data_IF_723512944895
#
_entry.id   IF_723512944895
#
_cell.length_a   1.000
_cell.length_b   1.000
_cell.length_c   1.000
_cell.angle_alpha   90.00
_cell.angle_beta   90.00
_cell.angle_gamma   90.00
#
_symmetry.space_group_name_H-M   'P 1'
#
loop_
_entity.id
_entity.type
_entity.pdbx_description
1 polymer ?
#
# COMPACT_ATOMS: atom_id res chain seq x y z
N UNK A 1 25.77 -6.19 22.38
CA UNK A 1 24.85 -6.44 21.43
C UNK A 1 23.98 -5.29 20.92
N UNK A 2 23.05 -5.26 21.72
CA UNK A 2 22.10 -4.10 21.73
C UNK A 2 22.39 -2.98 20.89
N UNK A 3 23.63 -2.25 21.88
CA UNK A 3 24.80 -1.17 21.12
C UNK A 3 24.84 -1.10 19.61
N UNK A 4 25.40 -2.81 19.15
CA UNK A 4 25.50 -2.75 17.91
C UNK A 4 24.39 -2.58 16.85
N UNK A 5 23.62 -3.19 17.09
CA UNK A 5 22.32 -3.35 16.63
C UNK A 5 21.64 -1.81 16.22
N UNK A 6 21.94 -0.60 17.14
CA UNK A 6 21.56 0.08 17.45
C UNK A 6 22.42 0.88 16.32
N UNK A 7 23.71 1.30 16.42
CA UNK A 7 24.68 1.91 15.96
C UNK A 7 24.71 1.24 14.32
N UNK A 8 24.55 0.09 13.82
CA UNK A 8 24.17 -0.37 12.60
C UNK A 8 22.78 0.38 12.15
N UNK A 9 21.93 0.40 12.70
CA UNK A 9 20.59 1.11 12.04
C UNK A 9 20.77 2.51 11.71
N UNK A 10 21.65 3.24 12.41
CA UNK A 10 21.59 4.85 12.73
C UNK A 10 23.12 5.03 11.39
N UNK A 11 24.41 4.04 11.30
CA UNK A 11 24.92 4.13 9.61
C UNK A 11 24.48 3.92 8.80
N UNK A 12 23.08 3.17 8.77
CA UNK A 12 22.08 3.04 7.52
C UNK A 12 21.04 3.43 6.98
N UNK A 13 21.40 5.09 7.96
CA UNK A 13 20.04 6.12 8.05
C UNK A 13 18.95 5.74 8.16
N UNK A 14 18.74 5.04 9.25
CA UNK A 14 17.31 4.55 10.22
C UNK A 14 16.86 5.31 10.63
N UNK A 15 15.67 6.29 10.93
CA UNK A 15 15.54 7.56 11.54
C UNK A 15 15.05 6.58 12.81
N UNK A 16 15.47 7.27 14.04
CA UNK A 16 15.16 6.68 15.49
C UNK A 16 13.38 6.63 15.28
N UNK A 17 12.58 7.44 15.05
CA UNK A 17 11.17 7.55 14.83
C UNK A 17 10.88 5.73 14.27
N UNK A 18 11.78 5.38 13.37
CA UNK A 18 11.47 4.13 12.46
C UNK A 18 11.98 2.96 14.28
N UNK A 19 12.44 3.52 14.89
CA UNK A 19 12.79 2.12 15.60
C UNK A 19 12.63 2.18 16.80
N UNK A 20 12.17 1.13 17.29
CA UNK A 20 11.64 1.12 18.58
C UNK A 20 12.37 -0.08 19.30
N UNK A 21 12.29 -0.17 21.00
CA UNK A 21 13.74 -0.79 21.74
C UNK A 21 11.99 -1.44 22.73
N UNK A 22 12.15 -2.55 22.87
CA UNK A 22 11.80 -2.63 24.30
C UNK A 22 12.66 -3.61 25.29
N UNK A 23 12.70 -3.49 25.99
CA UNK A 23 13.65 -4.32 27.06
C UNK A 23 13.05 -5.36 28.18
N UNK A 24 12.99 -6.48 28.67
CA UNK A 24 12.53 -7.26 29.53
C UNK A 24 13.35 -8.02 30.65
N UNK A 25 13.50 -7.60 31.82
CA UNK A 25 14.24 -7.76 32.87
C UNK A 25 13.39 -9.17 33.46
N UNK A 26 14.40 -10.30 33.09
CA UNK A 26 13.68 -11.40 34.08
C UNK A 26 14.45 -11.90 34.97
N UNK A 27 13.94 -11.80 36.17
CA UNK A 27 14.70 -12.91 37.50
C UNK A 27 14.36 -14.64 37.68
N UNK A 28 15.71 -15.21 37.19
CA UNK A 28 15.27 -16.63 37.04
C UNK A 28 16.40 -17.45 38.31
N UNK A 29 15.73 -17.39 39.24
CA UNK A 29 16.29 -17.86 40.62
C UNK A 29 17.44 -17.11 41.27
N UNK A 30 18.67 -17.22 41.00
CA UNK A 30 19.66 -16.23 41.07
C UNK A 30 20.31 -15.67 40.33
N UNK A 31 19.82 -16.10 39.11
CA UNK A 31 20.47 -14.41 37.62
C UNK A 31 19.18 -14.29 37.04
N UNK A 32 19.89 -12.51 36.92
CA UNK A 32 18.82 -11.78 36.12
C UNK A 32 19.28 -11.84 34.41
N UNK A 33 18.23 -12.13 33.52
CA UNK A 33 18.01 -12.84 32.17
C UNK A 33 17.46 -11.20 31.65
N UNK A 34 18.27 -10.52 30.79
CA UNK A 34 17.64 -9.43 29.61
C UNK A 34 17.22 -10.13 28.45
N UNK A 35 16.05 -9.89 28.12
CA UNK A 35 15.61 -9.61 26.56
C UNK A 35 15.37 -8.63 25.98
N UNK A 36 16.29 -8.56 24.85
CA UNK A 36 15.72 -6.91 23.96
C UNK A 36 15.30 -7.25 22.62
N UNK A 37 13.97 -6.17 22.56
CA UNK A 37 13.37 -6.76 21.07
C UNK A 37 13.64 -5.23 20.54
N UNK A 38 13.77 -5.24 19.15
CA UNK A 38 14.23 -4.24 18.54
C UNK A 38 13.20 -4.32 17.42
N UNK A 39 12.16 -3.30 16.98
CA UNK A 39 11.54 -3.28 16.08
C UNK A 39 11.59 -2.33 15.02
N UNK A 40 12.36 -2.47 14.26
CA UNK A 40 12.21 -1.28 12.59
C UNK A 40 11.41 -1.27 11.81
N UNK A 41 11.03 -0.07 11.50
CA UNK A 41 10.12 0.04 10.05
C UNK A 41 10.95 0.33 9.45
N UNK A 42 10.84 -0.14 7.88
CA UNK A 42 11.53 0.46 6.59
C UNK A 42 10.79 0.99 5.36
N UNK A 43 11.19 2.04 5.36
CA UNK A 43 10.47 2.64 3.97
C UNK A 43 11.09 1.77 2.58
N UNK A 44 12.18 1.42 2.33
CA UNK A 44 12.87 0.75 1.67
C UNK A 44 13.41 -0.46 1.33
N UNK A 45 13.06 -1.77 0.40
CA UNK A 45 13.32 -2.87 0.79
C UNK A 45 14.47 -3.38 0.75
N UNK A 46 15.16 -2.75 -0.21
CA UNK A 46 16.65 -2.81 -0.12
C UNK A 46 17.64 -2.59 1.05
N UNK A 47 17.24 -1.45 1.70
CA UNK A 47 17.63 -1.03 2.84
C UNK A 47 17.53 -2.14 4.01
N UNK A 48 16.09 -2.38 4.04
CA UNK A 48 15.80 -3.25 4.98
C UNK A 48 16.61 -4.57 4.87
N UNK A 49 16.36 -5.65 3.42
CA UNK A 49 17.62 -6.51 3.56
C UNK A 49 18.81 -6.09 3.60
N UNK A 50 19.85 -5.18 3.06
CA UNK A 50 21.02 -5.04 3.35
C UNK A 50 21.33 -5.15 5.26
N UNK A 51 20.57 -4.07 5.37
CA UNK A 51 20.59 -4.59 7.29
C UNK A 51 20.40 -5.84 7.67
N UNK A 52 19.36 -6.50 7.37
CA UNK A 52 18.73 -7.94 7.64
C UNK A 52 20.46 -8.70 7.46
N UNK A 53 20.90 -8.80 6.10
CA UNK A 53 21.93 -9.83 6.02
C UNK A 53 23.05 -9.10 6.91
N UNK A 54 23.65 -7.99 7.19
CA UNK A 54 24.63 -6.80 8.24
C UNK A 54 24.61 -7.58 9.35
N UNK A 55 23.43 -7.61 10.09
CA UNK A 55 22.94 -8.42 11.28
C UNK A 55 23.40 -9.55 11.07
N UNK A 56 22.53 -10.93 10.49
CA UNK A 56 22.42 -12.25 10.58
C UNK A 56 24.07 -12.57 10.03
N UNK A 57 24.95 -11.74 9.51
CA UNK A 57 26.47 -11.94 9.58
C UNK A 57 27.27 -11.66 10.56
N UNK A 58 26.91 -10.75 11.27
CA UNK A 58 27.97 -10.16 12.20
C UNK A 58 27.49 -10.30 13.52
N UNK A 59 26.11 -10.52 13.81
CA UNK A 59 25.83 -11.32 15.55
C UNK A 59 25.84 -13.05 15.57
N UNK A 60 26.10 -13.40 16.51
CA UNK A 60 26.45 -14.51 17.41
C UNK A 60 24.67 -15.13 17.41
N UNK A 61 24.38 -17.05 17.39
CA UNK A 61 22.82 -16.81 18.16
C UNK A 61 22.25 -16.57 19.38
N UNK A 62 22.43 -15.77 19.69
CA UNK A 62 22.07 -15.03 20.49
C UNK A 62 20.92 -13.54 20.53
N UNK A 63 21.14 -13.41 19.05
CA UNK A 63 20.41 -12.58 17.86
C UNK A 63 19.46 -13.05 17.17
N UNK A 64 18.23 -13.26 17.30
CA UNK A 64 17.38 -14.06 15.86
C UNK A 64 16.90 -12.89 15.12
N UNK A 65 16.87 -12.36 13.69
CA UNK A 65 16.39 -11.75 13.14
C UNK A 65 15.12 -12.41 12.67
N UNK A 66 14.33 -11.56 12.91
CA UNK A 66 12.50 -11.79 12.42
C UNK A 66 12.68 -11.73 10.69
N UNK A 67 11.30 -12.80 10.45
CA UNK A 67 11.09 -12.54 9.31
C UNK A 67 10.41 -10.98 9.05
N UNK A 68 10.28 -10.29 7.90
CA UNK A 68 10.02 -9.04 7.64
C UNK A 68 8.34 -9.37 7.48
N UNK A 69 7.89 -7.92 8.27
CA UNK A 69 6.38 -7.78 7.75
C UNK A 69 5.95 -7.03 6.81
N UNK A 70 5.13 -7.26 5.94
CA UNK A 70 4.98 -6.25 5.02
C UNK A 70 3.54 -5.77 5.28
N UNK A 71 3.78 -4.33 4.99
CA UNK A 71 2.01 -3.73 4.76
C UNK A 71 2.44 -2.26 4.20
N UNK A 72 1.24 -1.68 4.03
CA UNK A 72 0.68 -0.62 3.20
C UNK A 72 0.39 0.91 4.54
N UNK A 73 1.05 1.69 4.19
CA UNK A 73 0.72 2.89 5.40
C UNK A 73 -1.06 3.11 4.64
N UNK A 74 -1.52 3.84 5.85
CA UNK A 74 -3.05 4.04 5.66
C UNK A 74 -3.32 5.19 4.90
N UNK A 75 -2.09 6.14 4.73
CA UNK A 75 -1.64 6.94 3.95
C UNK A 75 -2.01 6.78 2.49
N UNK A 76 -1.22 5.48 2.26
CA UNK A 76 -1.01 4.82 0.72
C UNK A 76 -2.18 4.15 0.08
N UNK A 77 -2.86 3.65 1.51
CA UNK A 77 -4.09 3.04 0.92
C UNK A 77 -5.01 3.96 0.72
N UNK A 78 -5.10 5.56 1.55
CA UNK A 78 -5.84 6.74 1.66
C UNK A 78 -5.96 7.00 -0.55
N UNK A 79 -4.62 6.91 -0.26
CA UNK A 79 -4.20 7.81 -1.60
C UNK A 79 -4.77 7.08 -3.07
N UNK A 80 -4.40 5.98 -3.21
CA UNK A 80 -5.28 4.62 -3.89
C UNK A 80 -6.57 4.76 -4.18
N UNK A 81 -7.25 4.97 -2.98
CA UNK A 81 -8.48 4.80 -3.26
C UNK A 81 -8.98 6.06 -3.75
N UNK A 82 -8.62 7.47 -4.01
CA UNK A 82 -8.69 8.21 -4.22
C UNK A 82 -8.65 8.69 -5.50
N UNK A 83 -7.21 8.06 -6.06
CA UNK A 83 -6.77 7.65 -7.53
C UNK A 83 -8.26 7.14 -8.10
N UNK A 84 -8.31 6.03 -7.26
CA UNK A 84 -9.43 5.07 -8.28
C UNK A 84 -10.87 5.97 -8.40
N UNK A 85 -11.59 6.61 -7.31
CA UNK A 85 -12.23 7.68 -7.41
C UNK A 85 -12.59 8.07 -8.45
N UNK A 86 -11.17 9.20 -8.62
CA UNK A 86 -11.20 10.35 -9.72
C UNK A 86 -10.96 9.09 -11.31
N UNK A 87 -10.39 8.23 -11.15
CA UNK A 87 -10.23 7.62 -12.61
C UNK A 87 -11.17 7.25 -12.86
N UNK A 88 -12.52 7.29 -11.77
CA UNK A 88 -14.05 6.33 -12.03
C UNK A 88 -14.54 7.59 -12.47
N UNK A 89 -14.57 8.88 -11.93
CA UNK A 89 -15.40 10.15 -12.58
C UNK A 89 -15.04 10.45 -13.63
N UNK A 90 -13.58 10.53 -14.56
CA UNK A 90 -12.82 10.95 -15.16
C UNK A 90 -13.03 10.00 -16.48
N UNK A 91 -13.38 8.23 -16.33
CA UNK A 91 -14.54 7.41 -17.38
C UNK A 91 -16.26 7.59 -17.22
N UNK A 92 -16.31 8.61 -16.27
CA UNK A 92 -17.88 8.47 -16.20
C UNK A 92 -18.04 9.57 -17.15
N UNK A 93 -17.08 11.25 -17.05
CA UNK A 93 -16.77 11.91 -17.87
C UNK A 93 -16.79 11.63 -19.27
N UNK A 94 -16.08 10.83 -19.93
CA UNK A 94 -15.61 10.46 -20.59
C UNK A 94 -17.00 9.88 -21.45
N UNK A 95 -17.75 8.83 -20.80
CA UNK A 95 -18.62 8.28 -21.53
C UNK A 95 -19.77 9.12 -22.03
N UNK A 96 -20.12 10.04 -20.49
CA UNK A 96 -21.39 10.78 -20.78
C UNK A 96 -20.78 12.15 -22.09
N UNK A 97 -19.68 12.08 -21.95
CA UNK A 97 -19.36 13.46 -23.22
C UNK A 97 -19.34 12.44 -24.28
N UNK A 98 -19.14 11.18 -24.58
CA UNK A 98 -19.61 10.47 -25.87
C UNK A 98 -20.62 10.65 -25.92
N UNK A 99 -21.53 9.77 -25.22
CA UNK A 99 -22.85 9.45 -25.40
C UNK A 99 -24.00 11.04 -25.59
N UNK A 100 -23.25 12.40 -25.41
CA UNK A 100 -24.27 13.90 -25.69
C UNK A 100 -23.90 14.22 -26.67
N UNK A 101 -22.17 13.80 -27.76
CA UNK A 101 -22.15 13.98 -28.62
C UNK A 101 -22.96 13.21 -29.90
N UNK A 102 -23.12 11.71 -29.89
CA UNK A 102 -24.38 11.14 -30.20
C UNK A 102 -25.96 11.67 -30.21
N UNK A 103 -25.86 12.23 -29.28
CA UNK A 103 -27.35 12.82 -29.10
C UNK A 103 -27.32 14.36 -29.55
N UNK A 104 -26.35 14.93 -30.64
CA UNK A 104 -26.20 16.40 -31.26
C UNK A 104 -25.93 17.13 -29.90
N UNK A 105 -25.72 17.03 -28.79
CA UNK A 105 -25.87 18.03 -27.74
C UNK A 105 -24.26 18.10 -27.03
N UNK A 106 -24.19 19.15 -26.32
CA UNK A 106 -22.64 18.91 -25.58
C UNK A 106 -22.48 18.59 -24.37
N UNK A 107 -21.66 18.39 -23.62
CA UNK A 107 -21.63 17.73 -22.31
C UNK A 107 -21.53 19.11 -21.25
N UNK A 108 -22.64 19.55 -20.83
CA UNK A 108 -22.86 20.76 -19.50
C UNK A 108 -21.66 20.04 -18.49
N UNK A 109 -21.81 21.18 -17.49
CA UNK A 109 -21.34 20.85 -16.02
C UNK A 109 -22.05 19.58 -15.12
N UNK A 110 -21.39 19.00 -14.12
CA UNK A 110 -21.93 18.06 -13.52
C UNK A 110 -22.78 18.81 -12.63
N UNK A 111 -23.95 17.76 -12.22
CA UNK A 111 -24.86 18.09 -11.62
C UNK A 111 -24.64 17.35 -10.29
N UNK A 112 -24.85 15.86 -10.17
CA UNK A 112 -24.34 14.99 -9.22
C UNK A 112 -23.09 14.42 -9.16
N UNK A 113 -21.81 14.57 -8.32
CA UNK A 113 -20.84 13.44 -8.50
C UNK A 113 -21.31 12.66 -7.40
N UNK A 114 -21.38 11.27 -7.27
CA UNK A 114 -20.96 10.41 -5.78
C UNK A 114 -20.92 9.46 -6.18
N UNK A 115 -19.88 9.01 -5.02
CA UNK A 115 -19.18 7.44 -5.18
C UNK A 115 -20.35 6.52 -4.25
N UNK A 116 -20.63 5.37 -5.37
CA UNK A 116 -21.68 4.31 -4.83
C UNK A 116 -21.33 3.04 -4.05
N UNK A 117 -19.70 3.07 -4.37
CA UNK A 117 -19.24 1.99 -3.65
C UNK A 117 -17.51 2.15 -3.93
N UNK A 118 -16.82 1.47 -3.03
CA UNK A 118 -15.77 1.50 -2.87
C UNK A 118 -14.87 -0.46 -2.65
N UNK A 119 -14.42 -0.98 -3.21
CA UNK A 119 -13.75 -2.25 -3.00
C UNK A 119 -12.43 -2.30 -2.66
N UNK A 120 -11.81 -3.00 -2.27
CA UNK A 120 -9.92 -2.68 -1.48
C UNK A 120 -9.98 -4.11 -1.31
N UNK A 121 -9.02 -5.10 -2.24
CA UNK A 121 -8.52 -6.32 -1.81
C UNK A 121 -7.22 -5.93 -1.84
N UNK A 122 -6.60 -7.20 -1.25
CA UNK A 122 -5.07 -8.02 -0.94
C UNK A 122 -4.94 -9.05 -2.15
N UNK A 123 -4.01 -9.08 -2.84
CA UNK A 123 -4.11 -10.26 -3.61
C UNK A 123 -3.17 -11.53 -3.32
N UNK A 124 -2.93 -11.86 -1.91
CA UNK A 124 -2.73 -12.44 -1.14
C UNK A 124 -3.79 -13.57 -0.19
N UNK A 125 -5.11 -12.74 -0.73
CA UNK A 125 -6.28 -13.21 0.21
C UNK A 125 -6.91 -14.55 -0.71
N UNK A 126 -6.43 -15.02 -1.94
CA UNK A 126 -7.27 -15.97 -2.74
C UNK A 126 -6.41 -17.07 -3.25
N UNK A 127 -5.31 -17.59 -2.65
CA UNK A 127 -4.85 -18.83 -3.22
C UNK A 127 -5.16 -20.04 -2.43
N UNK A 128 -6.87 -20.14 -1.92
CA UNK A 128 -7.31 -20.84 -1.36
C UNK A 128 -8.81 -21.55 -2.04
N UNK A 129 -9.21 -22.17 -3.31
CA UNK A 129 -9.73 -22.57 -4.09
C UNK A 129 -9.80 -22.29 -5.37
N UNK A 130 -8.95 -23.28 -6.36
CA UNK A 130 -9.73 -23.65 -7.44
C UNK A 130 -9.34 -23.23 -8.75
N UNK A 131 -8.89 -24.18 -9.56
CA UNK A 131 -8.81 -24.25 -11.39
C UNK A 131 -7.97 -23.01 -12.03
N UNK A 132 -7.31 -24.27 -12.63
CA UNK A 132 -5.95 -23.87 -13.41
C UNK A 132 -6.45 -22.67 -14.70
N UNK A 133 -5.72 -21.52 -14.84
CA UNK A 133 -5.84 -20.42 -16.21
C UNK A 133 -4.40 -19.63 -16.40
N UNK A 134 -3.63 -20.83 -17.35
CA UNK A 134 -2.18 -19.80 -17.54
C UNK A 134 -1.98 -18.70 -17.08
N UNK A 135 -1.11 -18.49 -16.00
CA UNK A 135 -0.13 -17.45 -16.08
C UNK A 135 1.65 -18.20 -15.04
N UNK A 136 2.41 -17.14 -16.41
CA UNK A 136 3.61 -17.79 -16.11
C UNK A 136 4.25 -17.54 -14.75
N UNK A 137 4.94 -18.67 -14.08
CA UNK A 137 5.91 -18.52 -12.85
C UNK A 137 6.86 -17.34 -13.11
N UNK A 138 5.94 -16.03 -12.06
CA UNK A 138 7.28 -14.69 -12.07
C UNK A 138 7.82 -15.56 -10.67
N UNK A 139 8.82 -15.46 -10.98
CA UNK A 139 10.12 -15.50 -10.25
C UNK A 139 10.28 -14.82 -8.76
N UNK A 140 9.28 -13.85 -8.41
CA UNK A 140 9.65 -12.82 -8.17
C UNK A 140 8.76 -12.83 -6.23
N UNK A 141 9.40 -12.46 -5.43
CA UNK A 141 8.58 -13.26 -3.79
C UNK A 141 7.67 -11.67 -4.24
N UNK A 142 6.33 -12.68 -4.20
CA UNK A 142 4.95 -11.59 -3.99
C UNK A 142 5.03 -10.42 -3.10
N UNK A 143 5.38 -9.57 -3.76
CA UNK A 143 5.49 -8.33 -3.26
C UNK A 143 3.89 -8.17 -2.84
N UNK A 144 3.34 -7.32 -1.54
CA UNK A 144 2.10 -7.31 -1.01
C UNK A 144 1.27 -6.08 -2.24
N UNK A 145 0.70 -6.96 -2.68
CA UNK A 145 -0.19 -5.96 -3.35
C UNK A 145 -1.32 -5.63 -2.94
N UNK A 146 -2.02 -4.51 -3.08
CA UNK A 146 -3.52 -4.02 -3.08
C UNK A 146 -4.38 -3.40 -4.01
N UNK A 147 -5.30 -3.64 -4.19
CA UNK A 147 -6.21 -3.26 -5.57
C UNK A 147 -7.35 -2.61 -4.87
N UNK A 148 -7.57 -1.85 -5.51
CA UNK A 148 -8.89 -1.05 -5.51
C UNK A 148 -9.51 -0.33 -6.85
N UNK A 149 -11.38 -0.35 -6.58
CA UNK A 149 -12.29 -0.39 -7.55
C UNK A 149 -13.05 1.12 -6.71
N UNK A 150 -13.49 1.79 -7.43
CA UNK A 150 -14.33 2.55 -6.94
C UNK A 150 -15.81 2.53 -8.20
N UNK A 151 -17.35 2.86 -7.69
CA UNK A 151 -18.00 2.77 -8.60
C UNK A 151 -18.72 4.25 -8.39
N UNK A 152 -18.72 5.33 -9.50
CA UNK A 152 -19.87 6.55 -9.16
C UNK A 152 -20.68 6.64 -9.83
N UNK A 153 -21.79 7.51 -9.39
CA UNK A 153 -23.07 7.92 -10.49
C UNK A 153 -22.49 9.34 -10.73
N UNK A 154 -22.79 9.81 -11.75
CA UNK A 154 -22.60 11.29 -12.30
C UNK A 154 -23.14 11.44 -12.81
N UNK A 155 -24.06 12.41 -12.92
CA UNK A 155 -25.00 13.38 -13.72
C UNK A 155 -24.66 14.56 -13.81
N UNK A 156 -24.89 14.81 -15.31
CA UNK A 156 -24.79 16.08 -16.05
C UNK A 156 -25.68 16.80 -17.07
N UNK A 157 -25.47 17.96 -17.24
CA UNK A 157 -26.59 18.56 -17.77
C UNK A 157 -26.05 18.97 -18.99
N UNK A 158 -27.19 18.60 -20.04
CA UNK A 158 -27.24 18.56 -21.92
C UNK A 158 -27.39 20.13 -21.80
N UNK A 159 -26.41 20.31 -23.16
CA UNK A 159 -26.33 22.02 -23.73
C UNK A 159 -26.32 21.57 -25.23
N UNK A 160 -27.74 22.39 -25.75
CA UNK A 160 -27.99 22.37 -27.32
C UNK A 160 -26.96 23.07 -27.98
N UNK A 161 -26.11 22.11 -29.24
CA UNK A 161 -25.39 23.22 -29.86
C UNK A 161 -25.42 23.65 -31.34
N UNK A 162 -27.02 23.83 -31.21
CA UNK A 162 -28.11 24.54 -32.24
C UNK A 162 -28.31 26.35 -31.39
N UNK A 163 -27.91 26.55 -30.76
CA UNK A 163 -27.99 28.43 -29.92
C UNK A 163 -27.30 28.71 -30.64
N UNK A 164 -26.16 28.39 -31.54
CA UNK A 164 -24.83 29.16 -32.01
C UNK A 164 -25.33 30.05 -33.53
N UNK A 165 -26.38 29.55 -34.11
CA UNK A 165 -26.51 30.28 -35.67
C UNK A 165 -27.86 31.21 -35.13
N UNK A 166 -27.80 32.84 -34.95
CA UNK A 166 -28.64 33.18 -34.96
C UNK A 166 -27.79 34.77 -34.99
#
# INVERSE_FOLDING_TARGET
RLGYILQALRQHDIKEDDTSVRRFLHRDTDMYRMDAEVIVTFSDFEKMERICCILLEKLDKSVSVGTPEFYHSAECLSQMRLRACVSAVENAQMKASKVSQLLGQSLGPPLLVREDETKEWRNNEDNGGGEQGSAAPSHFPILPAVTASSQVSVSFSLRDTSRKMR
#
